data_IF_011476522706
#
_entry.id   IF_011476522706
#
_cell.length_a   1.000
_cell.length_b   1.000
_cell.length_c   1.000
_cell.angle_alpha   90.00
_cell.angle_beta   90.00
_cell.angle_gamma   90.00
#
_symmetry.space_group_name_H-M   'P 1'
#
loop_
_entity.id
_entity.type
_entity.pdbx_description
1 polymer ?
#
# COMPACT_ATOMS: atom_id res chain seq x y z
N UNK A 1 -33.52 23.33 23.06
CA UNK A 1 -33.02 24.33 22.14
C UNK A 1 -31.64 24.47 22.65
N UNK A 2 -30.87 23.60 21.63
CA UNK A 2 -29.43 23.76 21.56
C UNK A 2 -28.88 23.27 20.30
N UNK A 3 -28.78 24.70 19.36
CA UNK A 3 -28.50 24.69 18.20
C UNK A 3 -26.89 24.27 18.44
N UNK A 4 -26.99 23.00 17.37
CA UNK A 4 -25.27 22.12 17.25
C UNK A 4 -24.74 22.99 16.19
N UNK A 5 -23.66 24.17 17.25
CA UNK A 5 -22.74 25.21 16.86
C UNK A 5 -22.12 24.66 15.13
N UNK A 6 -22.70 24.50 14.58
CA UNK A 6 -21.87 24.12 13.31
C UNK A 6 -20.30 24.10 13.46
N UNK A 7 -19.50 23.13 13.26
CA UNK A 7 -17.89 22.65 13.76
C UNK A 7 -17.31 24.20 12.63
N UNK A 8 -17.24 24.93 13.01
CA UNK A 8 -16.36 26.19 12.30
C UNK A 8 -15.04 25.15 11.53
N UNK A 9 -15.31 24.51 10.19
CA UNK A 9 -14.35 24.19 9.85
C UNK A 9 -13.05 24.87 10.06
N UNK A 10 -11.89 25.08 10.29
CA UNK A 10 -10.93 25.83 10.63
C UNK A 10 -10.13 25.92 9.10
N UNK A 11 -10.74 26.77 8.20
CA UNK A 11 -10.42 27.53 6.93
C UNK A 11 -9.25 27.98 7.51
N UNK A 12 -7.96 27.56 7.02
CA UNK A 12 -6.65 28.16 7.41
C UNK A 12 -6.26 28.73 5.62
N UNK A 13 -6.72 30.26 5.88
CA UNK A 13 -6.20 30.75 4.65
C UNK A 13 -5.11 30.52 4.09
N UNK A 14 -4.75 29.92 2.96
CA UNK A 14 -3.22 29.95 1.86
C UNK A 14 -3.08 30.92 1.39
N UNK A 15 -2.17 31.74 1.82
CA UNK A 15 -1.82 32.79 0.94
C UNK A 15 -0.72 32.72 0.45
N UNK A 16 -0.73 32.61 -0.87
CA UNK A 16 0.56 32.97 -1.59
C UNK A 16 1.33 34.37 -1.73
N UNK A 17 2.31 34.10 -1.36
CA UNK A 17 3.28 35.58 -1.58
C UNK A 17 3.20 36.32 -2.65
N UNK A 18 2.32 37.06 -2.78
CA UNK A 18 1.80 37.80 -3.54
C UNK A 18 0.30 38.27 -3.56
N UNK A 19 -0.21 39.72 -3.61
CA UNK A 19 -1.04 40.80 -3.54
C UNK A 19 -2.25 39.60 -3.86
N UNK A 20 -2.76 38.58 -4.79
CA UNK A 20 -3.76 38.03 -4.96
C UNK A 20 -4.23 37.10 -3.67
N UNK A 21 -5.48 36.80 -3.73
CA UNK A 21 -6.16 35.71 -2.71
C UNK A 21 -6.34 34.62 -3.38
N UNK A 22 -5.65 33.41 -3.66
CA UNK A 22 -6.23 32.06 -4.14
C UNK A 22 -7.30 31.75 -3.80
N UNK A 23 -7.96 31.12 -4.23
CA UNK A 23 -8.90 30.76 -4.05
C UNK A 23 -9.56 30.19 -2.45
N UNK A 24 -10.32 30.67 -1.75
CA UNK A 24 -10.48 29.89 -0.87
C UNK A 24 -10.32 28.06 -0.72
N UNK A 25 -9.34 27.42 0.88
CA UNK A 25 -8.93 26.27 0.41
C UNK A 25 -10.44 25.57 0.99
N UNK A 26 -10.68 24.63 -0.06
CA UNK A 26 -11.73 23.33 0.26
C UNK A 26 -11.82 22.58 1.71
N UNK A 27 -12.75 23.16 2.54
CA UNK A 27 -12.09 22.59 3.79
C UNK A 27 -11.83 21.08 3.89
N UNK A 28 -10.79 20.68 4.24
CA UNK A 28 -10.13 19.34 4.06
C UNK A 28 -11.26 18.75 5.49
N UNK A 29 -12.57 18.26 5.13
CA UNK A 29 -13.06 17.21 6.42
C UNK A 29 -11.63 16.64 7.05
N UNK A 30 -11.92 16.78 8.38
CA UNK A 30 -11.24 15.95 9.23
C UNK A 30 -11.46 15.07 9.12
N UNK A 31 -10.76 13.83 9.02
CA UNK A 31 -11.34 12.39 9.24
C UNK A 31 -11.33 12.30 9.89
N UNK A 32 -12.79 11.51 10.98
CA UNK A 32 -12.75 11.22 11.82
C UNK A 32 -11.31 10.38 12.30
N UNK A 33 -10.84 11.36 13.65
CA UNK A 33 -9.35 10.05 13.74
C UNK A 33 -10.29 9.12 14.37
N UNK A 34 -9.75 7.78 13.90
CA UNK A 34 -10.13 6.54 14.47
C UNK A 34 -10.47 6.69 15.95
N UNK A 35 -11.58 6.21 16.50
CA UNK A 35 -12.32 5.91 17.64
C UNK A 35 -11.31 4.58 17.42
N UNK A 36 -10.92 4.74 18.95
CA UNK A 36 -10.06 3.40 19.89
C UNK A 36 -11.25 2.53 19.84
N UNK A 37 -10.76 1.48 19.24
CA UNK A 37 -12.03 0.18 19.07
C UNK A 37 -12.50 -0.01 17.14
N UNK A 38 -12.13 0.80 16.70
CA UNK A 38 -12.10 0.54 15.19
C UNK A 38 -11.23 -0.01 14.37
N UNK A 39 -11.66 -1.04 13.63
CA UNK A 39 -11.03 -1.81 12.75
C UNK A 39 -9.80 -1.21 11.98
N UNK A 40 -8.86 -1.01 11.89
CA UNK A 40 -7.56 -0.66 11.30
C UNK A 40 -7.34 -2.06 10.00
N UNK A 41 -7.80 -0.90 8.84
CA UNK A 41 -7.07 -1.06 7.64
C UNK A 41 -5.67 -1.07 7.05
N UNK A 42 -5.36 -2.43 6.53
CA UNK A 42 -3.73 -2.30 6.73
C UNK A 42 -3.53 -2.99 5.30
N UNK A 43 -2.79 -1.77 3.71
CA UNK A 43 -2.33 -2.52 2.92
C UNK A 43 -0.99 -2.90 2.92
N UNK A 44 -0.70 -3.91 2.78
CA UNK A 44 0.24 -4.92 2.47
C UNK A 44 1.06 -4.84 1.10
N UNK A 45 1.89 -3.84 0.48
CA UNK A 45 2.24 -4.18 -0.78
C UNK A 45 3.63 -5.12 -0.74
N UNK A 46 4.05 -5.82 -1.94
CA UNK A 46 5.52 -6.45 -1.53
C UNK A 46 6.10 -6.66 -3.08
N UNK A 47 6.86 -6.18 -2.78
CA UNK A 47 7.65 -5.95 -4.31
C UNK A 47 8.61 -7.53 -4.06
N UNK A 48 8.74 -9.12 -5.14
CA UNK A 48 9.88 -9.70 -4.73
C UNK A 48 9.99 -10.51 -6.56
N UNK A 49 11.07 -11.00 -6.11
CA UNK A 49 11.14 -11.63 -7.55
C UNK A 49 10.25 -12.87 -7.90
N UNK A 50 9.69 -12.81 -9.35
CA UNK A 50 8.93 -13.80 -10.03
C UNK A 50 8.90 -14.82 -9.49
N UNK A 51 10.10 -15.87 -9.43
CA UNK A 51 10.45 -16.78 -9.29
C UNK A 51 10.14 -17.54 -7.66
N UNK A 52 9.65 -16.30 -6.70
CA UNK A 52 9.13 -16.81 -5.31
C UNK A 52 7.77 -16.39 -5.21
N UNK A 53 6.83 -16.16 -6.25
CA UNK A 53 5.69 -15.66 -6.07
C UNK A 53 4.35 -16.54 -5.55
N UNK A 54 4.51 -18.05 -6.41
CA UNK A 54 3.94 -18.65 -6.37
C UNK A 54 3.93 -19.22 -4.37
N UNK A 55 5.06 -19.43 -4.38
CA UNK A 55 5.44 -19.67 -2.63
C UNK A 55 5.05 -18.43 -1.97
N UNK A 56 5.17 -17.71 -2.14
CA UNK A 56 4.62 -16.30 -0.98
C UNK A 56 3.10 -16.48 -1.03
N UNK A 57 2.63 -16.39 -2.38
CA UNK A 57 0.85 -16.86 -2.86
C UNK A 57 0.73 -17.33 -1.99
N UNK A 58 1.12 -19.06 -1.72
CA UNK A 58 0.76 -19.57 -0.94
C UNK A 58 0.90 -19.79 0.77
N UNK A 59 1.79 -19.13 0.91
CA UNK A 59 2.21 -18.74 2.20
C UNK A 59 0.57 -17.63 2.87
N UNK A 60 0.53 -16.65 1.90
CA UNK A 60 -0.28 -15.57 2.16
C UNK A 60 -1.72 -16.65 2.92
N UNK A 61 -2.12 -17.31 1.37
CA UNK A 61 -3.36 -17.65 1.71
C UNK A 61 -3.16 -18.90 2.79
N UNK A 62 -2.95 -19.58 3.30
CA UNK A 62 -2.44 -20.07 4.67
C UNK A 62 -2.72 -19.57 6.16
N UNK A 63 -2.43 -17.97 6.03
CA UNK A 63 -2.69 -16.74 6.98
C UNK A 63 -4.43 -16.63 6.70
N UNK A 64 -5.25 -17.02 5.53
CA UNK A 64 -6.48 -16.43 5.62
C UNK A 64 -6.64 -15.16 4.84
N UNK A 65 -5.80 -14.77 4.10
CA UNK A 65 -5.51 -13.80 3.53
C UNK A 65 -5.96 -14.70 1.39
N UNK A 66 -7.31 -14.52 1.61
CA UNK A 66 -7.99 -14.57 0.10
C UNK A 66 -7.59 -13.57 -1.20
N UNK A 67 -7.67 -12.13 -0.82
CA UNK A 67 -7.64 -11.21 -1.71
C UNK A 67 -6.38 -10.88 -2.25
N UNK A 68 -6.30 -10.85 -2.97
CA UNK A 68 -4.91 -10.17 -3.34
C UNK A 68 -4.64 -9.70 -5.15
N UNK A 69 -4.00 -8.74 -4.95
CA UNK A 69 -4.10 -7.81 -6.46
C UNK A 69 -2.57 -8.08 -7.22
N UNK A 70 -2.05 -8.54 -7.77
CA UNK A 70 -1.18 -9.03 -8.56
C UNK A 70 -0.09 -8.10 -10.05
N UNK A 71 0.46 -7.79 -10.18
CA UNK A 71 1.33 -7.21 -10.90
C UNK A 71 2.46 -7.69 -10.86
N UNK A 72 3.05 -7.85 -12.82
CA UNK A 72 4.43 -7.84 -13.21
C UNK A 72 4.86 -5.98 -13.79
N UNK A 73 6.07 -5.79 -12.78
CA UNK A 73 6.62 -4.58 -12.94
C UNK A 73 7.97 -4.83 -12.98
N UNK A 74 8.41 -3.41 -13.60
CA UNK A 74 9.89 -3.73 -13.78
C UNK A 74 10.98 -3.19 -12.02
N UNK A 75 11.61 -3.43 -12.25
CA UNK A 75 12.59 -2.98 -10.97
C UNK A 75 13.68 -2.44 -11.45
N UNK A 76 14.11 -0.89 -11.36
CA UNK A 76 15.28 -0.80 -11.42
C UNK A 76 16.35 -0.61 -10.45
N UNK A 77 17.34 -1.13 -10.39
CA UNK A 77 18.04 -0.70 -8.71
C UNK A 77 19.13 -1.06 -8.98
N UNK A 78 20.53 -0.31 -8.27
CA UNK A 78 22.02 -0.39 -8.64
C UNK A 78 22.45 -1.75 -7.90
N UNK A 79 22.36 -2.59 -8.95
CA UNK A 79 22.97 -3.89 -8.32
C UNK A 79 24.48 -3.51 -8.50
N UNK A 80 25.55 -3.56 -7.44
CA UNK A 80 26.85 -4.21 -7.47
C UNK A 80 27.04 -5.41 -7.96
N UNK A 81 27.14 -5.82 -9.27
CA UNK A 81 27.51 -6.54 -9.82
C UNK A 81 28.69 -6.39 -11.62
N UNK A 82 28.66 -6.65 -12.16
CA UNK A 82 30.31 -6.26 -13.40
C UNK A 82 28.94 -5.49 -14.53
N UNK A 83 29.29 -4.28 -14.59
CA UNK A 83 28.67 -3.49 -15.37
C UNK A 83 28.17 -4.50 -17.31
N UNK A 84 27.60 -4.90 -17.48
CA UNK A 84 27.01 -5.33 -18.87
C UNK A 84 27.43 -4.15 -19.55
N UNK A 85 28.27 -4.65 -20.88
CA UNK A 85 28.69 -3.99 -22.02
C UNK A 85 28.15 -4.14 -22.80
N UNK A 86 27.11 -3.33 -23.52
CA UNK A 86 26.73 -3.59 -25.10
C UNK A 86 27.10 -2.85 -26.15
N UNK A 87 27.84 -3.44 -27.28
CA UNK A 87 28.77 -2.85 -27.52
C UNK A 87 29.53 -1.87 -26.90
N UNK A 88 30.22 -2.18 -26.18
CA UNK A 88 31.66 -1.17 -25.47
C UNK A 88 31.14 0.16 -24.65
N UNK A 89 29.70 0.07 -24.78
CA UNK A 89 28.96 1.10 -23.96
C UNK A 89 28.10 0.52 -22.47
N UNK A 90 28.90 0.60 -21.14
CA UNK A 90 27.93 0.66 -20.39
C UNK A 90 26.99 0.32 -20.22
N UNK A 91 25.77 -0.40 -20.18
CA UNK A 91 24.68 -0.01 -19.63
C UNK A 91 24.44 0.16 -18.13
N UNK A 92 23.91 1.34 -17.94
CA UNK A 92 23.65 1.37 -16.39
C UNK A 92 22.12 1.10 -16.40
N UNK A 93 21.55 0.49 -15.51
CA UNK A 93 20.21 -0.05 -14.76
C UNK A 93 19.65 -0.89 -15.76
N UNK A 94 19.83 -1.95 -15.09
CA UNK A 94 19.16 -3.62 -15.83
C UNK A 94 17.50 -3.06 -15.30
N UNK A 95 16.84 -3.08 -15.80
CA UNK A 95 14.88 -3.27 -15.69
C UNK A 95 14.51 -4.46 -15.48
N UNK A 96 14.97 -5.21 -13.54
CA UNK A 96 14.58 -6.32 -13.88
C UNK A 96 13.25 -6.57 -13.49
N UNK A 97 12.64 -8.09 -14.10
CA UNK A 97 11.50 -8.26 -13.89
C UNK A 97 11.12 -8.57 -12.26
N UNK A 98 9.90 -8.30 -12.15
CA UNK A 98 9.85 -8.68 -10.61
C UNK A 98 7.87 -8.18 -10.34
N UNK A 99 7.64 -8.95 -9.04
CA UNK A 99 5.84 -9.11 -9.21
C UNK A 99 5.91 -7.95 -7.83
N UNK A 100 4.70 -7.52 -8.50
CA UNK A 100 4.08 -6.81 -7.45
C UNK A 100 2.57 -6.85 -6.38
N UNK A 101 2.68 -7.45 -5.18
CA UNK A 101 1.21 -7.98 -4.81
C UNK A 101 0.83 -7.37 -3.81
N UNK A 102 -0.41 -6.61 -3.84
CA UNK A 102 -1.12 -5.90 -2.84
C UNK A 102 -2.14 -6.74 -2.10
N UNK A 103 -2.15 -6.41 -1.13
CA UNK A 103 -3.67 -7.00 -0.01
C UNK A 103 -3.69 -6.02 0.95
N UNK A 104 -5.31 -5.86 1.44
CA UNK A 104 -5.65 -5.42 2.13
C UNK A 104 -5.93 -6.46 3.54
N UNK A 105 -5.59 -5.94 4.58
CA UNK A 105 -6.20 -6.69 5.66
C UNK A 105 -6.47 -5.92 7.07
N UNK A 106 -7.33 -6.65 7.90
CA UNK A 106 -7.83 -6.04 8.67
C UNK A 106 -8.11 -7.27 10.03
N UNK A 107 -8.40 -8.39 10.04
CA UNK A 107 -8.66 -9.56 10.84
C UNK A 107 -7.30 -9.99 10.90
N UNK A 108 -6.30 -10.09 9.96
CA UNK A 108 -5.02 -11.06 10.10
C UNK A 108 -3.98 -9.85 10.31
N UNK A 109 -3.01 -10.05 11.32
CA UNK A 109 -2.38 -9.15 11.98
C UNK A 109 -1.54 -9.07 10.89
N UNK A 110 -1.13 -7.75 10.94
CA UNK A 110 -0.16 -6.99 9.81
C UNK A 110 1.22 -7.89 10.44
N UNK A 111 1.32 -8.31 11.45
CA UNK A 111 3.40 -8.56 12.24
C UNK A 111 3.22 -10.07 11.22
N UNK A 112 2.17 -10.95 11.90
CA UNK A 112 2.00 -12.14 10.94
C UNK A 112 2.67 -11.90 9.62
N UNK A 113 1.78 -11.25 8.77
CA UNK A 113 2.04 -11.17 7.54
C UNK A 113 3.49 -10.84 6.74
N UNK A 114 4.02 -9.64 7.59
CA UNK A 114 5.65 -9.06 7.95
C UNK A 114 6.15 -10.66 8.13
N UNK A 115 6.38 -11.13 9.07
CA UNK A 115 7.08 -12.26 9.22
C UNK A 115 7.23 -13.36 8.66
N UNK A 116 5.96 -13.54 7.72
CA UNK A 116 6.19 -14.86 7.11
C UNK A 116 6.18 -14.27 5.79
N UNK A 117 6.47 -13.43 4.99
CA UNK A 117 6.47 -13.13 4.18
C UNK A 117 8.19 -12.38 4.14
N UNK A 118 8.61 -11.94 4.99
CA UNK A 118 10.32 -12.09 5.27
C UNK A 118 10.73 -14.12 4.96
N UNK A 119 9.87 -14.63 6.16
CA UNK A 119 10.88 -15.86 6.08
C UNK A 119 10.76 -16.52 4.78
N UNK A 120 9.97 -15.86 3.97
CA UNK A 120 9.19 -17.24 2.64
C UNK A 120 10.49 -16.50 1.38
N UNK A 121 10.95 -14.94 1.46
CA UNK A 121 11.26 -14.17 0.34
C UNK A 121 12.88 -14.57 0.52
N UNK A 122 12.98 -14.17 2.11
CA UNK A 122 14.95 -14.28 2.32
C UNK A 122 15.69 -15.02 1.98
N UNK A 123 16.67 -14.50 1.12
CA UNK A 123 17.84 -15.26 0.72
C UNK A 123 19.12 -14.87 1.21
N UNK A 124 19.05 -13.51 1.78
CA UNK A 124 20.46 -13.07 2.13
C UNK A 124 20.77 -12.80 0.81
N UNK A 125 20.56 -12.14 -0.25
CA UNK A 125 21.37 -11.59 -1.36
C UNK A 125 20.10 -10.25 -1.92
N UNK A 126 20.71 -9.42 -2.51
CA UNK A 126 20.22 -8.05 -2.73
C UNK A 126 19.07 -8.91 -3.78
N UNK A 127 18.23 -8.32 -3.97
CA UNK A 127 16.60 -8.33 -4.73
C UNK A 127 15.87 -9.13 -4.15
N UNK A 128 16.12 -9.53 -2.92
CA UNK A 128 14.68 -10.17 -2.18
C UNK A 128 13.53 -9.85 -2.37
N UNK A 129 13.60 -8.42 -2.20
CA UNK A 129 12.31 -7.50 -1.98
C UNK A 129 12.08 -6.61 -1.21
N UNK A 130 11.37 -5.82 -1.05
CA UNK A 130 10.64 -5.28 0.04
C UNK A 130 9.20 -5.23 0.27
N UNK A 131 9.01 -4.72 1.44
CA UNK A 131 7.36 -5.13 1.88
C UNK A 131 6.97 -3.57 2.56
N UNK A 132 5.82 -2.60 1.68
CA UNK A 132 5.69 -1.67 2.11
C UNK A 132 4.46 -1.76 3.07
N UNK A 133 4.14 -1.29 4.45
CA UNK A 133 3.09 -0.83 4.91
C UNK A 133 1.91 0.49 5.04
N UNK A 134 0.94 0.25 4.79
CA UNK A 134 -0.30 1.84 4.34
C UNK A 134 -0.67 1.58 5.23
N UNK A 135 -1.28 2.45 5.85
CA UNK A 135 -2.86 2.85 6.70
C UNK A 135 -4.16 2.94 5.05
N UNK A 136 -4.63 2.11 5.32
CA UNK A 136 -6.29 2.72 4.58
C UNK A 136 -7.14 3.32 5.48
N UNK A 137 -7.65 4.13 4.73
CA UNK A 137 -8.88 5.08 5.84
C UNK A 137 -10.12 4.14 5.52
N UNK A 138 -10.59 3.43 4.21
CA UNK A 138 -11.79 2.79 4.39
C UNK A 138 -11.44 1.78 2.67
N UNK A 139 -12.21 1.42 2.80
CA UNK A 139 -12.61 -0.19 1.85
C UNK A 139 -14.06 0.34 1.30
N UNK A 140 -14.92 -0.05 0.05
CA UNK A 140 -15.99 0.29 -0.42
C UNK A 140 -15.63 -0.90 -1.44
N UNK A 141 -16.75 -1.75 -1.53
CA UNK A 141 -17.22 -2.92 -2.39
C UNK A 141 -17.71 -2.13 -3.53
N UNK A 142 -17.43 -2.46 -4.58
CA UNK A 142 -18.20 -1.34 -5.63
C UNK A 142 -19.64 -2.39 -5.96
N UNK A 143 -19.64 -3.50 -5.76
CA UNK A 143 -21.16 -4.39 -6.13
C UNK A 143 -21.98 -4.21 -5.59
N UNK A 144 -21.80 -3.79 -3.61
CA UNK A 144 -23.07 -3.43 -2.78
C UNK A 144 -22.58 -2.50 -1.77
N UNK A 145 -21.64 -1.33 -2.44
CA UNK A 145 -21.51 -0.55 -1.83
C UNK A 145 -21.35 -0.51 -0.14
N UNK A 146 -21.17 -1.61 0.86
CA UNK A 146 -20.57 -2.20 1.73
C UNK A 146 -19.51 -1.14 2.04
N UNK A 147 -19.04 -0.83 3.08
CA UNK A 147 -17.99 -0.63 4.00
C UNK A 147 -17.28 -1.05 5.03
N UNK A 148 -15.90 -0.72 5.00
CA UNK A 148 -15.02 -1.15 6.19
C UNK A 148 -15.41 -2.67 6.27
N UNK A 149 -15.31 -3.17 7.07
CA UNK A 149 -15.06 -4.65 7.66
C UNK A 149 -15.96 -5.58 6.42
N UNK A 150 -17.00 -5.18 6.07
CA UNK A 150 -17.85 -5.84 5.24
C UNK A 150 -17.34 -5.84 4.18
N UNK A 151 -16.81 -4.76 3.29
CA UNK A 151 -16.42 -4.51 2.43
C UNK A 151 -15.02 -5.48 2.10
N UNK A 152 -14.72 -6.21 2.83
CA UNK A 152 -13.60 -6.94 2.99
C UNK A 152 -13.57 -8.28 2.68
N UNK A 153 -15.09 -8.79 3.03
CA UNK A 153 -15.46 -10.19 2.83
C UNK A 153 -16.50 -10.79 1.81
N UNK A 154 -15.51 -11.42 1.40
CA UNK A 154 -16.37 -12.12 -0.15
C UNK A 154 -17.19 -13.13 0.24
N UNK A 155 -18.32 -12.69 0.91
CA UNK A 155 -19.34 -13.65 1.20
C UNK A 155 -19.81 -13.98 -0.01
N UNK A 156 -20.03 -15.32 -0.65
CA UNK A 156 -20.71 -15.81 -1.87
C UNK A 156 -22.29 -15.54 -1.26
#
# INVERSE_FOLDING_TARGET
PDSATADEADTVPVMVTGETPVAEAVPVKKVPSFEEGTPKFTKIEIVCKESRFEVLKSAMMKLGITGMTVSHVLGCGVQKGKPEYYRGVQVEANLLPKVQIEMVVSAVPVRKVIETAKKVLYTGHIGDGKIFVYDVENVVKVRTGEEGFDALQDVE
#
